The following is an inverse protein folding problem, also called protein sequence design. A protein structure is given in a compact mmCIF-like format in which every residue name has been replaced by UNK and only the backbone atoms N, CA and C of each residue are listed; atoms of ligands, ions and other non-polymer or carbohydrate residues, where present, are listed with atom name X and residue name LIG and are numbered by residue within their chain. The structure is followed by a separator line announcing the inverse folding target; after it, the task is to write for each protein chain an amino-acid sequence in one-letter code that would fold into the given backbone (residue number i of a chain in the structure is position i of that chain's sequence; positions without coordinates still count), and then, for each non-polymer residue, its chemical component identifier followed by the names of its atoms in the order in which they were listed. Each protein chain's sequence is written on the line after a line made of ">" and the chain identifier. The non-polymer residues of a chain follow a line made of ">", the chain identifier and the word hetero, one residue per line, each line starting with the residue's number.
data_IF_077795369779
#
_entry.id   IF_077795369779
#
_cell.length_a   1.000
_cell.length_b   1.000
_cell.length_c   1.000
_cell.angle_alpha   90.00
_cell.angle_beta   90.00
_cell.angle_gamma   90.00
#
_symmetry.space_group_name_H-M   'P 1'
#
loop_
_entity.id
_entity.type
_entity.pdbx_description
1 polymer ?
#
# COMPACT_ATOMS: atom_id res chain seq x y z
N UNK A 1 20.13 -16.50 -25.03
CA UNK A 1 19.10 -16.26 -24.28
C UNK A 1 19.52 -14.68 -23.66
N UNK A 2 18.67 -13.81 -23.87
CA UNK A 2 18.72 -12.61 -23.19
C UNK A 2 18.56 -12.78 -21.86
N UNK A 3 19.50 -12.56 -20.45
CA UNK A 3 19.70 -12.52 -19.63
C UNK A 3 18.63 -11.77 -18.67
N UNK A 4 16.88 -12.41 -18.11
CA UNK A 4 16.11 -11.38 -17.63
C UNK A 4 16.67 -10.64 -16.17
N UNK A 5 16.00 -9.42 -16.34
CA UNK A 5 16.46 -8.74 -15.40
C UNK A 5 15.69 -8.96 -13.92
N UNK A 6 16.33 -9.16 -12.67
CA UNK A 6 15.56 -9.83 -11.88
C UNK A 6 14.86 -8.54 -10.73
N UNK A 7 13.19 -8.68 -10.25
CA UNK A 7 12.63 -7.54 -9.56
C UNK A 7 12.03 -8.06 -8.45
N UNK A 8 12.32 -7.59 -7.50
CA UNK A 8 11.60 -7.93 -6.44
C UNK A 8 10.21 -7.03 -5.73
N UNK A 9 8.88 -7.71 -5.67
CA UNK A 9 7.54 -6.99 -5.29
C UNK A 9 7.51 -7.81 -3.67
N UNK A 10 7.07 -6.46 -3.35
CA UNK A 10 6.31 -6.63 -1.94
C UNK A 10 5.14 -5.72 -1.37
N UNK A 11 4.55 -6.25 -0.79
CA UNK A 11 3.25 -5.81 -0.28
C UNK A 11 3.60 -5.12 1.02
N UNK A 12 2.86 -3.87 1.18
CA UNK A 12 3.26 -2.99 2.67
C UNK A 12 2.72 -3.47 3.96
N UNK A 13 1.69 -3.45 4.26
CA UNK A 13 0.81 -3.38 5.13
C UNK A 13 0.74 -5.01 5.74
N UNK A 14 1.00 -5.92 6.76
CA UNK A 14 1.25 -6.95 6.95
C UNK A 14 2.10 -8.06 6.83
N UNK A 15 2.92 -7.49 5.28
CA UNK A 15 4.36 -7.63 4.94
C UNK A 15 5.34 -7.21 5.22
N UNK A 16 5.57 -6.09 4.63
CA UNK A 16 7.21 -5.18 5.32
C UNK A 16 6.82 -4.36 6.36
N UNK A 17 5.57 -4.36 6.74
CA UNK A 17 5.39 -4.04 8.34
C UNK A 17 4.30 -4.52 9.16
N UNK A 18 4.12 -4.70 10.01
CA UNK A 18 3.11 -5.98 11.02
C UNK A 18 1.74 -4.93 11.49
N UNK A 19 1.84 -3.60 10.90
CA UNK A 19 0.62 -2.78 11.07
C UNK A 19 -0.31 -2.61 9.86
N UNK A 20 -1.41 -1.90 10.65
CA UNK A 20 -2.20 -1.84 9.01
C UNK A 20 -1.95 0.08 9.02
N UNK A 21 -0.77 0.42 8.55
CA UNK A 21 -0.73 1.80 7.81
C UNK A 21 -1.94 2.81 7.59
N UNK A 22 -2.90 2.75 7.04
CA UNK A 22 -4.44 3.35 7.09
C UNK A 22 -4.56 3.98 8.63
N UNK A 23 -4.81 3.16 9.42
CA UNK A 23 -5.91 2.96 10.59
C UNK A 23 -4.20 4.09 11.46
N UNK A 24 -3.04 3.58 11.48
CA UNK A 24 -1.87 4.45 11.66
C UNK A 24 -2.41 5.69 11.60
N UNK A 25 -2.06 5.64 10.24
CA UNK A 25 -2.42 7.41 9.74
C UNK A 25 -3.26 8.01 10.17
N UNK A 26 -4.69 7.57 9.75
CA UNK A 26 -6.44 8.42 10.29
C UNK A 26 -5.64 8.61 12.00
N UNK A 27 -5.37 7.71 12.55
CA UNK A 27 -4.98 8.05 13.93
C UNK A 27 -4.22 9.35 14.48
N UNK A 28 -3.36 9.27 13.55
CA UNK A 28 -1.66 10.33 13.64
C UNK A 28 -2.68 11.53 13.46
N UNK A 29 -2.86 11.98 11.95
CA UNK A 29 -3.42 12.92 11.06
C UNK A 29 -4.63 13.28 11.92
N UNK A 30 -6.03 12.51 12.63
CA UNK A 30 -7.05 13.03 13.33
C UNK A 30 -7.37 13.36 14.62
N UNK A 31 -6.19 12.95 14.84
CA UNK A 31 -6.18 12.78 16.89
C UNK A 31 -6.98 11.37 17.35
N UNK A 32 -6.73 10.64 18.19
CA UNK A 32 -7.81 9.64 18.80
C UNK A 32 -9.02 10.35 18.97
N UNK A 33 -10.20 11.11 19.33
CA UNK A 33 -11.30 11.78 19.65
C UNK A 33 -11.86 11.53 18.27
N UNK A 34 -11.60 12.14 17.24
CA UNK A 34 -12.24 12.12 15.80
C UNK A 34 -11.81 10.68 15.63
N UNK A 35 -10.53 10.06 15.51
CA UNK A 35 -10.50 8.49 14.82
C UNK A 35 -11.52 7.57 15.62
N UNK A 36 -12.04 7.84 16.69
CA UNK A 36 -12.82 6.87 17.48
C UNK A 36 -14.13 7.07 17.06
N UNK A 37 -14.57 8.89 17.16
CA UNK A 37 -15.71 9.11 16.36
C UNK A 37 -16.03 8.57 14.77
N UNK A 38 -15.13 8.87 14.05
CA UNK A 38 -15.73 7.88 12.89
C UNK A 38 -15.53 6.68 12.91
N UNK A 39 -14.27 5.98 13.39
CA UNK A 39 -14.76 4.58 13.10
C UNK A 39 -15.92 3.80 14.01
N UNK A 40 -16.69 4.62 15.05
CA UNK A 40 -18.26 4.27 15.76
C UNK A 40 -18.93 4.53 15.22
N UNK A 41 -19.14 5.45 14.37
CA UNK A 41 -20.11 5.68 13.10
C UNK A 41 -20.12 5.07 12.03
N UNK A 42 -18.69 4.83 11.51
CA UNK A 42 -18.91 3.09 10.16
C UNK A 42 -18.91 1.66 10.96
N UNK A 43 -18.96 2.00 12.35
CA UNK A 43 -18.96 0.13 12.83
C UNK A 43 -19.76 -0.42 12.10
N UNK A 44 -21.32 -0.20 11.70
CA UNK A 44 -22.24 -0.73 11.30
C UNK A 44 -21.70 -1.70 9.96
N UNK A 45 -20.80 -1.03 9.13
CA UNK A 45 -20.37 -0.86 7.60
C UNK A 45 -19.31 -1.88 8.10
N UNK A 46 -18.44 -1.78 9.18
CA UNK A 46 -17.15 -2.93 9.26
C UNK A 46 -17.58 -4.29 9.51
N UNK A 47 -18.51 -4.44 10.34
CA UNK A 47 -19.13 -5.44 10.62
C UNK A 47 -19.60 -6.29 9.31
N UNK A 48 -20.40 -5.49 8.72
CA UNK A 48 -21.31 -5.61 7.12
C UNK A 48 -19.87 -6.36 6.23
N UNK A 49 -18.46 -5.28 6.37
CA UNK A 49 -17.17 -6.02 5.75
C UNK A 49 -16.78 -7.39 6.39
N UNK A 50 -16.83 -7.38 7.63
CA UNK A 50 -15.89 -8.29 8.26
C UNK A 50 -17.16 -9.60 7.56
N UNK A 51 -18.51 -9.63 7.78
CA UNK A 51 -19.71 -10.84 7.13
C UNK A 51 -19.51 -10.68 5.62
N UNK A 52 -18.47 -10.25 4.91
CA UNK A 52 -18.36 -10.06 3.49
C UNK A 52 -19.38 -9.72 2.59
N UNK A 53 -20.52 -9.31 3.87
CA UNK A 53 -21.52 -8.50 3.22
C UNK A 53 -21.07 -6.81 2.25
N UNK A 54 -20.68 -6.16 2.61
CA UNK A 54 -19.66 -4.77 1.92
C UNK A 54 -18.33 -5.41 1.42
N UNK A 55 -17.84 -5.49 0.23
CA UNK A 55 -16.39 -5.40 -0.43
C UNK A 55 -15.54 -3.87 0.20
N UNK A 56 -14.17 -4.70 0.58
CA UNK A 56 -13.29 -4.18 1.47
C UNK A 56 -12.55 -2.80 0.74
N UNK A 57 -12.88 -2.66 -0.59
CA UNK A 57 -12.72 -1.32 -1.44
C UNK A 57 -13.59 -0.25 -0.83
N UNK A 58 -15.02 -0.75 -0.97
CA UNK A 58 -15.79 -0.03 -0.80
C UNK A 58 -15.91 0.64 0.84
N UNK A 59 -15.72 -0.44 1.63
CA UNK A 59 -15.59 0.19 3.03
C UNK A 59 -14.29 1.10 3.48
N UNK A 60 -12.99 0.61 2.81
CA UNK A 60 -12.11 1.67 2.72
C UNK A 60 -11.77 2.91 2.46
N UNK A 61 -12.58 3.29 1.56
CA UNK A 61 -13.14 3.93 0.59
C UNK A 61 -13.83 4.86 1.20
N UNK A 62 -14.69 4.48 1.88
CA UNK A 62 -15.79 5.47 2.91
C UNK A 62 -14.76 5.51 4.01
N UNK A 63 -14.16 5.04 4.94
CA UNK A 63 -13.12 5.50 5.58
C UNK A 63 -12.71 6.53 5.38
N UNK A 64 -11.68 6.25 3.81
CA UNK A 64 -11.10 7.30 3.20
C UNK A 64 -11.77 8.79 3.38
N UNK A 65 -13.27 8.78 2.61
CA UNK A 65 -13.26 9.72 2.77
C UNK A 65 -13.87 10.69 4.02
N UNK A 66 -14.66 9.68 5.24
CA UNK A 66 -14.74 10.30 6.40
C UNK A 66 -13.13 10.92 7.17
N UNK A 67 -12.16 10.77 6.99
CA UNK A 67 -11.15 11.25 7.45
C UNK A 67 -10.63 12.27 6.79
N UNK A 68 -10.61 12.31 5.58
CA UNK A 68 -9.31 12.85 5.00
C UNK A 68 -10.29 13.98 4.15
N UNK A 69 -11.58 13.78 3.27
CA UNK A 69 -12.61 14.66 2.24
C UNK A 69 -11.85 16.04 2.66
N UNK A 70 -11.96 16.88 1.55
CA UNK A 70 -11.42 18.08 1.55
C UNK A 70 -10.37 18.83 2.60
N UNK A 71 -9.47 17.73 3.05
CA UNK A 71 -8.31 18.20 3.38
C UNK A 71 -7.27 18.86 1.97
N UNK A 72 -6.72 19.60 2.37
CA UNK A 72 -5.29 20.21 1.32
C UNK A 72 -4.61 18.87 0.98
N UNK A 73 -4.53 18.84 -0.16
CA UNK A 73 -3.24 17.97 -1.13
C UNK A 73 -1.72 18.26 -0.39
N UNK A 74 -1.53 19.22 -0.27
CA UNK A 74 -0.03 19.53 0.28
C UNK A 74 0.67 18.89 1.59
N UNK A 75 -0.70 19.33 2.06
CA UNK A 75 -1.17 18.94 3.58
C UNK A 75 -0.74 18.08 4.12
N UNK A 76 -1.78 16.86 3.74
CA UNK A 76 -1.64 15.64 3.19
C UNK A 76 -0.70 14.76 2.46
N UNK A 77 0.06 15.65 1.88
CA UNK A 77 1.65 14.99 1.35
C UNK A 77 2.70 15.47 2.74
N UNK A 78 2.32 16.54 3.11
CA UNK A 78 3.47 16.92 4.08
C UNK A 78 2.91 15.50 5.40
N UNK A 79 1.75 15.59 5.68
CA UNK A 79 1.22 14.54 7.05
C UNK A 79 2.10 13.32 6.43
N UNK A 80 2.30 12.81 5.05
CA UNK A 80 2.02 11.39 4.49
C UNK A 80 4.28 11.45 4.88
N UNK A 81 5.23 12.43 4.60
CA UNK A 81 6.23 12.66 4.94
C UNK A 81 6.61 12.69 6.12
N UNK A 82 5.68 13.10 7.58
CA UNK A 82 6.12 13.22 8.28
C UNK A 82 5.70 11.45 9.22
N UNK A 83 4.86 10.69 8.81
CA UNK A 83 4.63 9.91 9.40
C UNK A 83 5.23 8.98 8.61
N UNK A 84 6.10 8.64 7.44
CA UNK A 84 7.09 7.78 7.07
C UNK A 84 8.36 7.89 8.21
N UNK A 85 8.41 8.69 8.77
CA UNK A 85 9.70 8.40 10.35
C UNK A 85 9.00 7.48 10.88
N UNK A 86 7.44 7.42 11.15
CA UNK A 86 7.28 6.28 12.15
C UNK A 86 6.91 4.91 11.71
N UNK A 87 7.40 4.72 10.40
CA UNK A 87 7.37 3.52 9.95
C UNK A 87 8.11 2.26 10.58
N UNK A 88 9.65 3.22 10.41
CA UNK A 88 10.51 1.97 10.91
C UNK A 88 10.52 1.48 12.16
N UNK A 89 9.82 1.76 13.18
CA UNK A 89 8.81 1.34 14.33
C UNK A 89 8.13 -0.03 14.28
N UNK A 90 7.21 -0.52 13.14
CA UNK A 90 6.66 -1.51 12.48
C UNK A 90 7.09 -2.23 11.59
N UNK A 91 8.30 -2.59 11.05
CA UNK A 91 9.22 -3.03 10.34
C UNK A 91 9.00 -4.36 10.67
N UNK A 92 8.65 -5.31 9.83
CA UNK A 92 8.80 -6.73 9.59
C UNK A 92 10.32 -6.96 9.43
N UNK A 93 11.39 -7.08 10.20
CA UNK A 93 12.44 -7.21 10.56
C UNK A 93 13.39 -8.26 9.14
N UNK A 94 12.70 -9.53 9.23
CA UNK A 94 13.36 -10.69 8.28
C UNK A 94 13.02 -10.67 6.96
N UNK A 95 11.88 -9.82 6.75
CA UNK A 95 11.03 -9.47 5.36
C UNK A 95 11.97 -8.16 4.71
N UNK A 96 12.09 -7.51 5.32
CA UNK A 96 12.89 -5.99 5.39
C UNK A 96 14.68 -5.89 4.76
N UNK A 97 15.11 -7.01 5.50
CA UNK A 97 16.23 -7.93 5.27
C UNK A 97 16.21 -8.30 4.36
N UNK A 98 15.39 -9.31 3.61
CA UNK A 98 15.50 -9.37 1.98
C UNK A 98 15.46 -8.07 1.12
N UNK A 99 14.54 -7.37 1.85
CA UNK A 99 14.41 -6.62 0.59
C UNK A 99 15.88 -5.28 0.42
N UNK A 100 16.05 -5.22 1.41
CA UNK A 100 17.34 -4.36 1.72
C UNK A 100 18.69 -5.36 0.53
N UNK A 101 18.59 -6.32 0.99
CA UNK A 101 19.81 -7.64 0.32
C UNK A 101 19.44 -7.43 -0.88
N UNK A 102 18.30 -7.73 -1.42
CA UNK A 102 17.41 -7.17 -2.85
C UNK A 102 18.30 -6.47 -3.27
N UNK A 103 17.98 -5.29 -2.89
CA UNK A 103 18.66 -4.40 -3.23
C UNK A 103 20.20 -3.88 -3.49
N UNK A 104 20.96 -4.36 -2.15
CA UNK A 104 22.08 -4.12 -2.56
C UNK A 104 22.87 -5.16 -3.66
N UNK A 105 22.36 -5.90 -4.12
CA UNK A 105 22.60 -7.45 -5.52
C UNK A 105 22.14 -6.68 -6.53
N UNK A 106 21.49 -5.03 -6.42
CA UNK A 106 21.19 -4.24 -7.40
C UNK A 106 20.22 -4.51 -8.41
N UNK A 107 18.89 -5.16 -7.55
CA UNK A 107 17.99 -5.67 -7.99
C UNK A 107 16.74 -4.35 -7.88
N UNK A 108 15.77 -4.14 -8.83
CA UNK A 108 14.36 -3.47 -8.54
C UNK A 108 13.91 -3.97 -7.36
N UNK A 109 13.56 -3.39 -6.53
CA UNK A 109 12.75 -3.21 -5.12
C UNK A 109 11.52 -2.34 -5.36
N UNK A 110 10.10 -3.00 -5.67
CA UNK A 110 8.43 -2.22 -5.61
C UNK A 110 8.00 -2.74 -4.86
N UNK A 111 7.30 -1.86 -4.09
CA UNK A 111 6.54 -1.70 -3.16
C UNK A 111 5.05 -1.73 -3.45
N UNK A 112 4.02 -2.90 -3.19
CA UNK A 112 3.05 -2.83 -4.67
C UNK A 112 2.05 -3.00 -3.48
N UNK A 113 1.34 -1.57 -3.10
CA UNK A 113 0.17 -2.20 -1.68
C UNK A 113 -1.17 -1.09 -2.34
N UNK A 114 -2.08 -1.71 -1.52
CA UNK A 114 -3.49 -1.53 -1.33
C UNK A 114 -3.06 0.00 -0.11
N UNK A 115 -2.71 0.27 0.14
CA UNK A 115 -2.09 1.52 0.44
C UNK A 115 -2.19 2.84 0.40
N UNK A 116 -2.07 3.94 0.47
CA UNK A 116 -2.34 5.28 -0.14
C UNK A 116 -0.87 5.98 -0.67
N UNK A 117 -0.43 6.42 -1.51
CA UNK A 117 0.79 6.46 -2.07
C UNK A 117 1.19 7.48 -1.54
N UNK A 118 0.66 8.57 -0.93
CA UNK A 118 1.51 9.95 -0.58
C UNK A 118 1.64 9.28 1.01
N UNK A 119 1.30 8.41 1.59
CA UNK A 119 2.08 8.14 2.88
C UNK A 119 3.46 6.86 3.03
N UNK A 120 2.79 5.58 1.95
CA UNK A 120 3.89 5.05 1.78
C UNK A 120 5.40 5.00 1.15
N UNK A 121 5.43 6.11 -0.15
CA UNK A 121 6.26 6.22 -1.38
C UNK A 121 7.01 7.03 -0.01
N UNK A 122 6.78 8.24 0.79
CA UNK A 122 7.93 8.77 1.73
C UNK A 122 8.87 7.87 2.51
N UNK A 123 8.40 6.77 3.06
CA UNK A 123 9.08 5.71 3.29
C UNK A 123 9.90 4.89 2.32
N UNK A 124 9.09 4.41 1.21
CA UNK A 124 9.79 3.52 0.13
C UNK A 124 10.81 4.49 -0.10
N UNK A 125 11.15 5.50 -0.76
CA UNK A 125 12.28 6.49 -1.54
C UNK A 125 13.26 6.43 -0.34
N UNK A 126 13.63 6.93 0.73
CA UNK A 126 14.33 6.64 1.75
C UNK A 126 15.11 5.29 2.01
N UNK A 127 14.27 4.35 1.90
CA UNK A 127 15.13 3.54 1.41
C UNK A 127 15.55 2.72 0.07
N UNK A 128 15.17 3.83 -0.65
CA UNK A 128 15.31 3.58 -2.61
C UNK A 128 14.55 2.45 -3.15
N UNK A 129 13.66 2.39 -2.58
CA UNK A 129 12.16 1.38 -3.55
C UNK A 129 11.41 1.99 -4.17
N UNK A 130 10.64 1.36 -4.96
CA UNK A 130 10.04 2.23 -6.09
C UNK A 130 8.36 1.97 -5.34
N UNK A 131 7.47 2.73 -5.27
CA UNK A 131 6.23 2.61 -4.43
C UNK A 131 5.00 2.56 -5.99
N UNK A 132 4.00 1.48 -5.59
CA UNK A 132 3.04 0.90 -6.57
C UNK A 132 1.75 1.26 -5.51
N UNK A 133 1.08 2.21 -5.57
CA UNK A 133 -0.35 2.00 -4.54
C UNK A 133 -1.63 2.56 -5.63
N UNK A 134 -2.31 2.72 -4.13
CA UNK A 134 -3.69 3.59 -4.32
C UNK A 134 -3.56 4.98 -4.60
N UNK A 135 -3.87 5.81 -5.25
CA UNK A 135 -3.92 6.86 -5.41
C UNK A 135 -5.22 7.69 -5.19
N UNK A 136 -4.55 8.63 -4.21
CA UNK A 136 -5.85 9.95 -3.58
C UNK A 136 -6.76 10.52 -4.87
N UNK A 137 -7.99 10.71 -5.01
CA UNK A 137 -8.54 11.90 -5.74
C UNK A 137 -8.21 13.56 -5.49
N UNK A 138 -7.82 14.39 -6.31
CA UNK A 138 -8.03 15.77 -5.76
C UNK A 138 -8.58 16.00 -6.85
N UNK A 139 -8.97 17.08 -6.52
CA UNK A 139 -10.36 18.33 -7.21
C UNK A 139 -9.26 19.34 -7.80
N UNK A 140 -10.18 20.08 -8.16
CA UNK A 140 -9.45 21.03 -9.33
C UNK A 140 -8.76 22.43 -8.41
N UNK A 141 -9.30 22.40 -7.03
CA UNK A 141 -9.31 23.27 -5.87
C UNK A 141 -7.89 23.13 -4.94
N UNK A 142 -7.04 21.58 -5.54
CA UNK A 142 -6.18 20.87 -4.55
C UNK A 142 -6.58 20.27 -3.40
N UNK A 143 -7.98 20.08 -3.57
CA UNK A 143 -8.56 19.22 -1.83
C UNK A 143 -8.75 17.81 -2.45
N UNK A 144 -8.78 16.65 -1.47
CA UNK A 144 -8.89 15.69 -1.70
C UNK A 144 -10.94 15.30 -1.84
N UNK A 145 -11.10 14.68 -2.86
CA UNK A 145 -12.30 14.17 -2.95
C UNK A 145 -12.91 13.27 -1.95
N UNK A 146 -11.95 12.45 -1.74
CA UNK A 146 -12.45 11.42 -0.68
C UNK A 146 -12.30 9.66 -1.36
N UNK A 147 -12.13 10.34 -2.71
CA UNK A 147 -12.42 9.15 -3.59
C UNK A 147 -10.87 8.38 -4.28
N UNK A 148 -10.77 7.72 -4.76
CA UNK A 148 -9.49 6.99 -5.34
C UNK A 148 -9.58 7.41 -7.04
N UNK A 149 -8.25 7.71 -7.66
CA UNK A 149 -8.05 8.05 -8.66
C UNK A 149 -7.89 6.12 -9.36
N UNK A 150 -8.86 5.56 -9.73
CA UNK A 150 -9.24 4.63 -10.41
C UNK A 150 -9.51 3.58 -9.39
N UNK A 151 -9.19 2.38 -9.13
CA UNK A 151 -9.21 1.40 -8.19
C UNK A 151 -8.60 1.34 -7.03
N UNK A 152 -8.97 0.33 -6.24
CA UNK A 152 -7.77 0.52 -5.20
C UNK A 152 -6.76 -0.55 -5.56
N UNK A 153 -5.18 -0.43 -5.26
CA UNK A 153 -4.14 -1.22 -5.56
C UNK A 153 -4.35 -2.76 -5.04
N UNK A 154 -5.33 -3.54 -5.25
CA UNK A 154 -5.53 -4.69 -4.61
C UNK A 154 -5.72 -5.89 -5.46
N UNK A 155 -5.66 -6.93 -5.41
CA UNK A 155 -6.08 -8.38 -5.90
C UNK A 155 -5.00 -7.69 -7.42
N UNK A 156 -6.33 -8.03 -8.86
CA UNK A 156 -5.52 -8.21 -9.85
C UNK A 156 -5.19 -6.71 -10.29
N UNK A 157 -5.26 -5.90 -9.38
CA UNK A 157 -5.16 -4.00 -9.65
C UNK A 157 -3.64 -4.57 -9.46
N UNK A 158 -2.84 -4.57 -8.54
CA UNK A 158 -1.61 -4.62 -8.49
C UNK A 158 -0.83 -5.61 -9.36
N UNK A 159 -1.59 -6.65 -10.04
CA UNK A 159 -0.80 -6.93 -10.96
C UNK A 159 -0.60 -5.92 -12.55
N UNK A 160 -2.37 -5.31 -12.74
CA UNK A 160 -2.12 -4.08 -13.90
C UNK A 160 -0.76 -3.11 -13.48
N UNK A 161 -0.86 -2.29 -12.16
CA UNK A 161 -0.33 -1.30 -12.19
C UNK A 161 1.27 -1.96 -12.11
N UNK A 162 1.55 -2.66 -11.33
CA UNK A 162 3.13 -2.66 -11.40
C UNK A 162 3.35 -3.12 -12.99
N UNK A 163 2.76 -4.04 -13.68
CA UNK A 163 2.44 -4.76 -15.07
C UNK A 163 3.12 -3.04 -15.96
N UNK A 164 1.90 -1.64 -15.76
CA UNK A 164 2.29 -0.78 -16.52
C UNK A 164 3.70 0.15 -16.36
N UNK A 165 3.99 0.21 -14.56
CA UNK A 165 5.31 0.80 -14.94
C UNK A 165 6.68 0.44 -14.54
N UNK A 166 6.44 -1.23 -15.32
CA UNK A 166 7.89 -1.54 -15.65
C UNK A 166 8.26 -1.39 -17.42
N UNK A 167 9.57 -0.59 -17.44
CA UNK A 167 9.54 -0.18 -18.51
C UNK A 167 9.39 -1.03 -19.85
N UNK A 168 9.59 -2.78 -19.79
CA UNK A 168 9.84 -3.52 -20.32
C UNK A 168 8.80 -4.98 -20.42
N UNK A 169 8.18 -5.53 -21.38
CA UNK A 169 7.33 -6.49 -20.94
C UNK A 169 7.85 -7.36 -19.73
N UNK A 170 6.67 -8.62 -19.14
CA UNK A 170 6.90 -8.87 -17.76
C UNK A 170 8.08 -10.25 -18.55
N UNK A 171 7.87 -10.47 -19.52
CA UNK A 171 8.74 -11.88 -20.07
C UNK A 171 10.34 -11.51 -19.95
N UNK A 172 10.73 -10.17 -19.79
CA UNK A 172 11.58 -10.00 -19.36
C UNK A 172 12.37 -9.84 -18.09
N UNK A 173 11.67 -9.77 -17.32
CA UNK A 173 11.98 -10.52 -16.27
C UNK A 173 11.72 -11.31 -15.28
N UNK A 174 12.73 -11.58 -14.24
CA UNK A 174 12.71 -12.84 -13.14
C UNK A 174 11.80 -12.13 -11.84
N UNK A 175 10.69 -12.52 -11.82
CA UNK A 175 10.10 -11.56 -10.41
C UNK A 175 9.88 -12.85 -9.12
N UNK A 176 10.25 -12.26 -8.17
CA UNK A 176 10.00 -12.77 -6.66
C UNK A 176 8.96 -11.42 -6.47
N UNK A 177 8.13 -12.78 -5.79
CA UNK A 177 6.91 -11.46 -4.50
C UNK A 177 6.88 -11.76 -3.73
N UNK A 178 6.39 -11.11 -2.54
CA UNK A 178 6.04 -11.43 -0.64
C UNK A 178 4.82 -10.71 -0.88
N UNK A 179 4.29 -11.74 -0.35
CA UNK A 179 2.24 -10.73 0.41
C UNK A 179 2.04 -11.89 1.28
N UNK A 180 1.03 -11.05 2.03
CA UNK A 180 0.47 -11.60 3.31
C UNK A 180 -1.38 -12.04 3.29
N UNK A 181 -1.46 -11.83 2.25
CA UNK A 181 -3.08 -11.39 2.25
C UNK A 181 -3.69 -12.19 1.14
N UNK A 182 -5.23 -12.10 1.33
CA UNK A 182 -5.69 -12.63 -0.14
C UNK A 182 -5.88 -11.71 -1.31
N UNK A 183 -5.48 -10.30 -0.43
CA UNK A 183 -5.20 -9.33 -1.33
C UNK A 183 -3.99 -9.41 -2.39
N UNK A 184 -2.91 -10.44 -2.27
CA UNK A 184 -1.85 -10.25 -2.85
C UNK A 184 -2.01 -11.50 -3.82
N UNK A 185 -2.46 -12.34 -3.42
CA UNK A 185 -3.01 -13.73 -4.27
C UNK A 185 -2.42 -13.53 -6.07
N UNK A 186 -3.13 -12.20 -6.73
CA UNK A 186 -3.04 -12.38 -8.17
C UNK A 186 -1.61 -11.94 -8.38
N UNK A 187 -0.79 -11.00 -7.54
CA UNK A 187 0.56 -10.88 -7.52
C UNK A 187 1.54 -11.66 -7.60
N UNK A 188 1.38 -12.70 -6.34
CA UNK A 188 1.90 -13.57 -6.04
C UNK A 188 1.85 -15.03 -7.34
N UNK A 189 1.02 -15.19 -7.97
CA UNK A 189 0.39 -15.93 -8.82
C UNK A 189 1.13 -15.72 -10.09
N UNK A 190 1.28 -14.12 -10.29
CA UNK A 190 1.82 -13.41 -11.67
C UNK A 190 3.15 -13.88 -11.36
N UNK A 191 4.39 -13.42 -10.39
CA UNK A 191 5.42 -13.94 -10.10
C UNK A 191 5.93 -14.78 -10.75
N UNK A 192 7.61 -15.27 -10.93
CA UNK A 192 7.93 -16.42 -10.61
C UNK A 192 7.86 -17.34 -9.45
N UNK A 193 8.26 -16.30 -8.44
CA UNK A 193 8.07 -17.00 -7.07
C UNK A 193 7.23 -16.30 -6.75
N UNK A 194 6.45 -16.92 -5.94
CA UNK A 194 5.43 -15.82 -4.39
C UNK A 194 5.50 -16.33 -3.52
N UNK A 195 6.20 -15.88 -2.50
CA UNK A 195 6.52 -16.36 -1.06
C UNK A 195 4.81 -15.28 0.12
N UNK A 196 3.69 -16.24 0.54
CA UNK A 196 3.29 -15.99 1.36
C UNK A 196 3.58 -15.97 2.80
N UNK A 197 3.65 -14.71 3.05
CA UNK A 197 4.12 -14.27 4.54
C UNK A 197 3.10 -14.80 5.39
N UNK A 198 3.31 -16.03 6.27
CA UNK A 198 2.19 -16.24 7.54
C UNK A 198 2.51 -14.96 8.65
N UNK A 199 1.34 -15.12 9.18
CA UNK A 199 1.48 -14.13 10.10
C UNK A 199 1.65 -15.25 11.39
N UNK A 200 3.26 -15.25 11.92
CA UNK A 200 3.50 -15.52 13.17
C UNK A 200 3.02 -14.31 14.42
#
# INVERSE_FOLDING_TARGET
>A
METKENIVLFDFDGTLIHADSFLKFARKVCGLPRFCCVMLVHLPMLVMMCLRLTPRDVAKQRLFSAFFKGMDVERFRQLGRDFAQDVDGWIRRAVYECAQDARKQGKDVYVVTASIEDWVRPWCEKQGFLCVGTRAEVDAGGHLTGLFVGRNCRADEKVRRISEMLPKPRSCYHVLAYGDSEGDRELLAWADEGILISCL
#
